data_IF_506618993339
#
_entry.id   IF_506618993339
#
_cell.length_a   1.000
_cell.length_b   1.000
_cell.length_c   1.000
_cell.angle_alpha   90.00
_cell.angle_beta   90.00
_cell.angle_gamma   90.00
#
_symmetry.space_group_name_H-M   'P 1'
#
loop_
_entity.id
_entity.type
_entity.pdbx_description
1 polymer ?
#
# COMPACT_ATOMS: atom_id res chain seq x y z
N UNK A 1 68.62 -2.10 36.21
CA UNK A 1 67.32 -2.58 37.01
C UNK A 1 66.32 -1.27 36.62
N UNK A 2 65.63 -0.96 35.46
CA UNK A 2 64.65 -0.62 35.23
C UNK A 2 63.05 -1.19 35.27
N UNK A 3 62.36 -0.66 36.29
CA UNK A 3 61.31 -1.39 36.55
C UNK A 3 59.98 -0.67 35.62
N UNK A 4 59.27 -1.92 34.98
CA UNK A 4 58.13 -1.83 34.11
C UNK A 4 57.21 -1.29 35.03
N UNK A 5 56.06 0.35 34.61
CA UNK A 5 55.16 0.29 34.98
C UNK A 5 54.07 -0.06 33.74
N UNK A 6 53.43 -1.12 34.32
CA UNK A 6 52.01 -1.25 33.76
C UNK A 6 50.76 -0.15 33.67
N UNK A 7 50.57 0.09 32.92
CA UNK A 7 49.96 1.76 32.57
C UNK A 7 48.17 0.66 31.91
N UNK A 8 47.44 0.19 32.77
CA UNK A 8 45.94 -0.26 32.68
C UNK A 8 45.15 1.35 31.83
N UNK A 9 45.09 0.53 30.94
CA UNK A 9 43.95 1.60 30.29
C UNK A 9 42.44 1.29 29.99
N UNK A 10 41.36 1.96 30.77
CA UNK A 10 40.30 1.80 31.16
C UNK A 10 39.54 2.00 29.88
N UNK A 11 38.94 0.86 29.03
CA UNK A 11 38.10 0.58 27.93
C UNK A 11 36.17 1.18 28.33
N UNK A 12 36.15 2.09 28.21
CA UNK A 12 34.74 2.50 28.63
C UNK A 12 33.79 2.17 27.38
N UNK A 13 33.64 1.05 27.28
CA UNK A 13 32.41 0.56 26.33
C UNK A 13 31.11 1.03 26.41
N UNK A 14 30.80 2.09 25.32
CA UNK A 14 29.48 2.57 25.63
C UNK A 14 28.71 1.92 24.64
N UNK A 15 27.40 1.34 25.31
CA UNK A 15 26.23 0.63 24.90
C UNK A 15 25.12 1.23 23.91
N UNK A 16 25.63 1.60 22.48
CA UNK A 16 24.58 2.36 21.55
C UNK A 16 23.46 0.93 21.77
N UNK A 17 22.74 1.51 22.16
CA UNK A 17 21.05 1.01 21.69
C UNK A 17 20.77 0.77 20.28
N UNK A 18 20.70 0.27 19.51
CA UNK A 18 19.99 0.39 18.09
C UNK A 18 18.60 0.46 18.51
N UNK A 19 18.13 1.51 17.54
CA UNK A 19 16.43 1.49 17.39
C UNK A 19 15.99 0.10 17.16
N UNK A 20 15.16 -0.54 17.68
CA UNK A 20 14.46 -2.03 17.16
C UNK A 20 13.55 -1.51 15.90
N UNK A 21 13.63 -2.00 14.85
CA UNK A 21 12.74 -1.41 13.95
C UNK A 21 11.55 -2.45 13.82
N UNK A 22 10.67 -2.24 14.44
CA UNK A 22 9.28 -2.88 14.41
C UNK A 22 9.00 -3.29 12.87
N UNK A 23 8.47 -4.37 12.23
CA UNK A 23 8.22 -4.57 10.89
C UNK A 23 7.26 -4.04 10.90
N UNK A 24 7.41 -2.96 9.66
CA UNK A 24 5.99 -2.01 9.67
C UNK A 24 4.84 -2.97 8.58
N UNK A 25 5.21 -4.42 8.59
CA UNK A 25 4.63 -4.67 7.25
C UNK A 25 4.38 -4.42 5.96
N UNK A 26 3.76 -5.26 5.34
CA UNK A 26 4.33 -5.07 3.65
C UNK A 26 2.94 -5.15 2.75
N UNK A 27 2.85 -4.94 1.59
CA UNK A 27 2.01 -5.32 0.80
C UNK A 27 2.63 -6.07 -0.18
N UNK A 28 2.08 -7.77 -0.12
CA UNK A 28 2.53 -8.46 -0.68
C UNK A 28 1.89 -8.40 -2.43
N UNK A 29 0.39 -8.16 -2.40
CA UNK A 29 0.15 -7.96 -3.50
C UNK A 29 -0.54 -6.37 -3.88
N UNK A 30 -0.94 -5.71 -4.95
CA UNK A 30 -0.99 -4.74 -5.11
C UNK A 30 -2.00 -4.59 -6.62
N UNK A 31 -3.35 -4.83 -6.79
CA UNK A 31 -3.60 -4.83 -8.55
C UNK A 31 -5.21 -4.34 -8.76
N UNK A 32 -4.90 -3.88 -9.80
CA UNK A 32 -7.08 -3.96 -9.82
C UNK A 32 -7.53 -4.53 -11.01
N UNK A 33 -8.69 -5.01 -10.24
CA UNK A 33 -9.21 -5.88 -11.18
C UNK A 33 -11.07 -5.77 -11.74
N UNK A 34 -11.61 -6.61 -12.59
CA UNK A 34 -12.52 -6.24 -12.68
C UNK A 34 -14.02 -6.61 -11.85
N UNK A 35 -13.42 -7.64 -11.15
CA UNK A 35 -13.81 -8.57 -9.99
C UNK A 35 -13.18 -8.79 -8.79
N UNK A 36 -13.81 -8.97 -7.64
CA UNK A 36 -12.77 -10.08 -6.60
C UNK A 36 -14.03 -11.05 -6.35
N UNK A 37 -13.84 -12.48 -6.49
CA UNK A 37 -14.75 -13.14 -5.99
C UNK A 37 -14.35 -14.29 -5.14
N UNK A 38 -14.64 -14.88 -3.75
CA UNK A 38 -13.89 -15.54 -2.74
C UNK A 38 -13.10 -15.22 -2.38
N UNK A 39 -13.05 -13.75 -2.05
CA UNK A 39 -12.04 -13.07 -1.55
C UNK A 39 -10.62 -12.71 -2.50
N UNK A 40 -10.81 -13.09 -3.78
CA UNK A 40 -9.03 -13.12 -4.49
C UNK A 40 -9.94 -12.44 -6.40
N UNK A 41 -9.03 -11.51 -6.52
CA UNK A 41 -9.32 -11.03 -7.79
C UNK A 41 -9.60 -11.75 -8.59
N UNK A 42 -10.39 -11.77 -10.06
CA UNK A 42 -10.31 -12.76 -10.50
C UNK A 42 -9.77 -12.54 -12.43
N UNK A 43 -9.06 -11.53 -12.16
CA UNK A 43 -8.38 -10.92 -13.35
C UNK A 43 -7.47 -9.86 -12.46
N UNK A 44 -6.02 -9.63 -13.31
CA UNK A 44 -5.15 -8.20 -13.37
C UNK A 44 -5.48 -7.42 -14.54
N UNK A 45 -6.28 -5.88 -14.47
CA UNK A 45 -6.30 -5.29 -15.28
C UNK A 45 -5.18 -4.66 -15.80
N UNK A 46 -4.92 -4.13 -16.74
CA UNK A 46 -3.57 -3.25 -17.05
C UNK A 46 -3.91 -1.87 -16.99
N UNK A 47 -2.85 -1.13 -17.52
CA UNK A 47 -2.40 0.20 -17.06
C UNK A 47 -3.53 1.49 -18.20
N UNK A 48 -4.21 0.53 -18.82
CA UNK A 48 -5.14 1.37 -19.38
C UNK A 48 -6.42 0.78 -19.25
N UNK A 49 -7.52 1.35 -19.26
CA UNK A 49 -9.18 0.98 -19.30
C UNK A 49 -9.85 2.01 -19.77
N UNK A 50 -10.49 1.34 -20.99
CA UNK A 50 -11.03 1.82 -21.73
C UNK A 50 -12.70 2.55 -21.44
N UNK A 51 -13.25 3.56 -21.76
CA UNK A 51 -14.66 3.92 -21.06
C UNK A 51 -15.76 2.39 -21.64
N UNK A 52 -16.84 2.45 -20.72
CA UNK A 52 -17.51 1.39 -21.55
C UNK A 52 -18.62 2.09 -21.36
N UNK A 53 -19.46 2.45 -22.72
CA UNK A 53 -20.98 2.84 -22.83
C UNK A 53 -21.95 1.94 -22.27
N UNK A 54 -23.04 2.56 -21.70
CA UNK A 54 -24.61 2.06 -21.37
C UNK A 54 -23.84 0.76 -20.02
N UNK A 55 -23.10 0.42 -19.63
CA UNK A 55 -22.90 -0.34 -18.41
C UNK A 55 -22.34 0.22 -17.21
N UNK A 56 -22.14 -0.27 -16.18
CA UNK A 56 -21.82 0.35 -14.82
C UNK A 56 -20.44 -0.57 -15.01
N UNK A 57 -19.42 0.47 -15.68
CA UNK A 57 -17.75 -0.19 -14.76
C UNK A 57 -17.55 0.42 -13.45
N UNK A 58 -16.81 -0.83 -12.82
CA UNK A 58 -16.59 -0.93 -11.82
C UNK A 58 -14.94 -1.16 -11.78
N UNK A 59 -14.49 -0.68 -11.22
CA UNK A 59 -13.09 -1.02 -10.93
C UNK A 59 -12.39 -1.39 -9.75
N UNK A 60 -11.74 -2.59 -9.30
CA UNK A 60 -11.86 -3.38 -8.10
C UNK A 60 -10.11 -2.71 -7.69
N UNK A 61 -9.74 -2.35 -6.50
CA UNK A 61 -8.56 -2.25 -5.96
C UNK A 61 -8.34 -3.36 -4.62
N UNK A 62 -7.45 -4.53 -5.16
CA UNK A 62 -7.41 -5.71 -4.31
C UNK A 62 -5.88 -5.52 -3.60
N UNK A 63 -5.51 -5.57 -2.44
CA UNK A 63 -4.58 -5.86 -1.69
C UNK A 63 -4.50 -6.91 -0.44
N UNK A 64 -3.34 -7.50 -0.58
CA UNK A 64 -2.70 -8.75 -0.10
C UNK A 64 -2.23 -8.38 1.15
N UNK A 65 -2.25 -8.15 2.42
CA UNK A 65 -1.49 -7.52 3.33
C UNK A 65 -0.52 -8.54 4.69
N UNK A 66 0.58 -8.16 4.99
CA UNK A 66 1.24 -9.16 5.49
C UNK A 66 1.78 -8.57 7.09
N UNK A 67 2.12 -8.58 8.32
CA UNK A 67 2.38 -8.10 9.47
C UNK A 67 1.89 -7.02 9.86
N UNK A 68 0.89 -6.72 9.75
CA UNK A 68 -0.24 -5.55 10.00
C UNK A 68 -1.34 -5.56 10.67
N UNK A 69 -1.71 -7.00 11.68
CA UNK A 69 -2.60 -7.10 12.66
C UNK A 69 -2.68 -6.12 13.13
N UNK A 70 -3.86 -5.48 14.01
CA UNK A 70 -4.55 -4.73 14.96
C UNK A 70 -3.79 -3.44 14.35
N UNK A 71 -3.85 -3.01 12.91
CA UNK A 71 -3.60 -1.50 12.24
C UNK A 71 -4.38 -1.31 11.37
N UNK A 72 -4.96 -0.14 11.14
CA UNK A 72 -5.44 0.23 10.25
C UNK A 72 -4.57 1.17 8.78
N UNK A 73 -4.88 0.15 7.73
CA UNK A 73 -4.57 1.01 6.30
C UNK A 73 -5.81 1.71 5.50
N UNK A 74 -5.19 2.37 4.59
CA UNK A 74 -6.35 2.86 3.63
C UNK A 74 -5.94 2.81 2.08
N UNK A 75 -7.06 2.69 1.69
CA UNK A 75 -6.95 2.67 0.29
C UNK A 75 -7.68 4.24 -0.23
N UNK A 76 -6.59 4.93 -0.57
CA UNK A 76 -6.60 6.43 -0.92
C UNK A 76 -7.07 6.61 -2.68
N UNK A 77 -7.96 6.59 -3.26
CA UNK A 77 -8.16 6.83 -4.55
C UNK A 77 -7.96 7.97 -4.86
N UNK A 78 -7.61 8.81 -6.00
CA UNK A 78 -7.20 9.60 -6.57
C UNK A 78 -7.31 9.75 -7.96
N UNK A 79 -7.73 10.84 -8.78
CA UNK A 79 -8.03 11.08 -9.75
C UNK A 79 -6.99 12.70 -10.34
N UNK A 80 -6.18 12.20 -11.10
CA UNK A 80 -5.18 13.33 -11.54
C UNK A 80 -4.28 14.03 -10.49
N UNK A 81 -4.04 12.90 -8.95
CA UNK A 81 -3.52 13.33 -8.42
C UNK A 81 -4.62 13.83 -7.09
N UNK A 82 -5.26 14.10 -7.33
CA UNK A 82 -6.36 15.07 -5.84
C UNK A 82 -7.07 13.79 -5.99
N UNK A 83 -7.36 13.82 -4.35
CA UNK A 83 -7.96 12.53 -3.77
C UNK A 83 -9.46 12.90 -3.65
N UNK A 84 -10.39 11.83 -4.19
CA UNK A 84 -11.61 11.46 -4.42
C UNK A 84 -12.30 10.81 -3.25
N UNK A 85 -11.58 9.89 -2.98
CA UNK A 85 -12.14 8.96 -1.79
C UNK A 85 -10.89 8.30 -0.98
N UNK A 86 -10.64 8.26 0.70
CA UNK A 86 -9.83 7.60 1.14
C UNK A 86 -11.05 6.53 1.96
N UNK A 87 -10.79 4.87 1.77
CA UNK A 87 -11.44 3.93 2.42
C UNK A 87 -10.39 3.24 3.39
N UNK A 88 -10.80 2.99 4.70
CA UNK A 88 -10.15 2.65 5.93
C UNK A 88 -10.59 1.11 6.23
N UNK A 89 -9.47 0.45 6.38
CA UNK A 89 -9.64 -0.85 6.79
C UNK A 89 -9.01 -1.10 8.07
N UNK A 90 -9.95 -1.94 9.10
CA UNK A 90 -8.98 -2.26 10.48
C UNK A 90 -8.42 -4.29 9.91
N UNK A 91 -7.35 -4.16 10.65
CA UNK A 91 -6.69 -4.99 9.84
C UNK A 91 -7.02 -6.50 11.14
N UNK A 92 -7.11 -7.32 10.96
CA UNK A 92 -7.20 -8.26 12.07
C UNK A 92 -6.24 -9.72 12.50
N UNK A 93 -5.31 -9.63 11.33
CA UNK A 93 -4.44 -10.60 11.31
C UNK A 93 -3.37 -11.10 10.27
N UNK A 94 -2.12 -11.77 10.83
CA UNK A 94 -0.87 -11.20 9.94
C UNK A 94 -1.15 -11.90 8.18
N UNK A 95 -2.13 -11.60 8.01
CA UNK A 95 -2.37 -12.00 6.65
C UNK A 95 -3.97 -11.72 6.46
N UNK A 96 -3.87 -10.30 5.44
CA UNK A 96 -5.36 -9.56 5.65
C UNK A 96 -5.21 -9.50 4.19
N UNK A 97 -6.36 -9.81 3.47
CA UNK A 97 -7.14 -9.80 2.40
C UNK A 97 -8.00 -8.44 2.32
N UNK A 98 -8.01 -7.31 1.74
CA UNK A 98 -9.02 -6.04 1.67
C UNK A 98 -9.04 -5.52 0.15
N UNK A 99 -10.08 -5.23 -0.25
CA UNK A 99 -10.71 -4.43 -1.57
C UNK A 99 -11.84 -3.10 -1.39
N UNK A 100 -11.49 -2.39 -2.03
CA UNK A 100 -12.32 -1.45 -2.50
C UNK A 100 -12.56 -1.27 -3.73
N UNK A 101 -13.95 -0.50 -4.19
CA UNK A 101 -13.87 -0.20 -5.59
C UNK A 101 -14.28 1.19 -5.86
N UNK A 102 -14.21 1.60 -7.35
CA UNK A 102 -14.51 3.02 -7.98
C UNK A 102 -15.92 2.50 -8.69
N UNK A 103 -16.41 3.28 -8.84
CA UNK A 103 -17.42 3.02 -10.38
C UNK A 103 -17.07 4.11 -11.12
N UNK A 104 -16.82 4.00 -12.30
CA UNK A 104 -16.10 4.90 -13.35
C UNK A 104 -16.89 4.99 -14.67
N UNK A 105 -17.38 6.52 -14.56
CA UNK A 105 -18.14 6.84 -15.59
C UNK A 105 -17.98 7.82 -16.24
N UNK A 106 -18.08 7.41 -18.03
CA UNK A 106 -18.04 8.53 -18.87
C UNK A 106 -17.67 10.32 -18.51
N UNK A 107 -16.48 10.61 -18.46
CA UNK A 107 -16.30 11.90 -18.30
C UNK A 107 -15.26 12.13 -16.72
N UNK A 108 -15.31 10.48 -16.44
CA UNK A 108 -13.88 10.34 -15.37
C UNK A 108 -12.78 10.40 -15.92
N UNK A 109 -12.46 10.17 -16.90
CA UNK A 109 -11.05 10.32 -17.93
C UNK A 109 -9.78 10.52 -17.19
N UNK A 110 -8.56 10.54 -17.22
CA UNK A 110 -7.73 10.97 -16.83
C UNK A 110 -6.77 9.81 -15.81
N UNK A 111 -6.08 9.88 -15.17
CA UNK A 111 -5.03 8.94 -14.35
C UNK A 111 -5.91 8.93 -13.03
N UNK A 112 -6.19 7.72 -12.88
CA UNK A 112 -6.53 6.90 -11.41
C UNK A 112 -5.64 6.59 -11.16
N UNK A 113 -5.24 6.57 -9.46
CA UNK A 113 -4.17 6.39 -8.65
C UNK A 113 -4.81 5.75 -7.45
N UNK A 114 -4.71 4.24 -6.90
CA UNK A 114 -4.14 4.28 -5.54
C UNK A 114 -3.47 4.27 -4.54
N UNK A 115 -3.44 4.80 -3.46
CA UNK A 115 -2.52 4.75 -2.65
C UNK A 115 -2.93 3.69 -1.18
N UNK A 116 -1.69 2.70 -0.83
CA UNK A 116 -2.26 2.19 0.66
C UNK A 116 -1.40 3.23 1.27
N UNK A 117 -2.46 3.35 2.51
CA UNK A 117 -1.62 4.27 3.37
C UNK A 117 -1.65 3.53 4.68
N UNK A 118 -0.51 3.88 5.40
CA UNK A 118 -0.82 3.55 6.88
C UNK A 118 0.07 4.76 7.54
N UNK A 119 -0.66 4.89 8.57
CA UNK A 119 0.02 5.98 9.95
C UNK A 119 0.18 7.65 8.90
N UNK A 120 -0.07 7.63 7.96
CA UNK A 120 0.38 8.82 6.83
C UNK A 120 1.06 8.73 5.90
N UNK A 121 2.27 7.44 5.50
CA UNK A 121 2.82 7.02 5.24
C UNK A 121 2.71 6.18 3.91
N UNK A 122 2.80 6.07 2.64
CA UNK A 122 2.27 5.46 1.04
C UNK A 122 3.17 4.04 1.58
N UNK A 123 2.48 3.29 1.35
CA UNK A 123 3.13 1.98 1.36
C UNK A 123 3.38 0.85 -0.07
N UNK A 124 2.58 1.60 -0.85
CA UNK A 124 2.61 1.16 -2.48
C UNK A 124 1.29 2.36 -3.07
N UNK A 125 1.34 2.44 -4.61
CA UNK A 125 0.80 2.88 -4.84
C UNK A 125 0.88 2.28 -6.50
N UNK A 126 -0.22 2.29 -7.28
CA UNK A 126 -0.57 1.73 -8.16
C UNK A 126 -1.61 2.31 -8.93
N UNK A 127 -1.47 2.57 -10.13
CA UNK A 127 -2.47 3.54 -11.21
C UNK A 127 -2.52 2.56 -12.76
N UNK A 128 -3.86 3.75 -13.37
CA UNK A 128 -4.25 3.14 -14.57
C UNK A 128 -4.38 4.30 -14.95
N UNK A 129 -4.63 4.45 -16.32
CA UNK A 129 -4.96 5.43 -17.18
C UNK A 129 -6.68 5.28 -17.80
N UNK A 130 -7.76 5.33 -16.95
CA UNK A 130 -8.87 6.11 -17.71
C UNK A 130 -8.85 6.55 -18.87
N UNK A 131 -9.53 5.68 -19.78
CA UNK A 131 -9.67 6.87 -21.48
C UNK A 131 -10.41 6.49 -22.15
N UNK A 132 -11.08 7.82 -23.29
CA UNK A 132 -12.08 7.51 -23.89
C UNK A 132 -12.01 8.00 -25.08
N UNK A 133 -11.86 6.92 -26.04
CA UNK A 133 -11.77 6.92 -27.18
C UNK A 133 -13.31 6.78 -28.08
N UNK A 134 -13.10 7.92 -28.10
CA UNK A 134 -14.61 8.17 -29.35
C UNK A 134 -14.11 8.23 -30.38
#
# INVERSE_FOLDING_TARGET
MQHTLIRSMLLCLALTSAPIAMAEGTVARALFASEVLDREPIDELGDVIKVEYGEIQRVYFFTDLRDMDGSQIAHVWKLNGQVEVEIPFDIGGDRWRVWSSKRLMPGFDGKWSVDVVKNGEVLESRSFDYVDEW
#
